data_IF_753171063967
#
_entry.id   IF_753171063967
#
_cell.length_a   1.000
_cell.length_b   1.000
_cell.length_c   1.000
_cell.angle_alpha   90.00
_cell.angle_beta   90.00
_cell.angle_gamma   90.00
#
_symmetry.space_group_name_H-M   'P 1'
#
loop_
_entity.id
_entity.type
_entity.pdbx_description
1 polymer ?
#
# COMPACT_ATOMS: atom_id res chain seq x y z
N UNK A 1 -6.45 -6.68 4.81
CA UNK A 1 -5.49 -6.17 3.89
C UNK A 1 -4.94 -7.56 2.98
N UNK A 2 -4.80 -7.10 1.85
CA UNK A 2 -4.74 -8.28 0.91
C UNK A 2 -3.45 -8.04 -0.14
N UNK A 3 -2.18 -8.60 -0.59
CA UNK A 3 -1.71 -8.90 -1.71
C UNK A 3 -1.24 -9.99 -2.80
N UNK A 4 -1.34 -9.41 -3.69
CA UNK A 4 -1.66 -10.57 -4.75
C UNK A 4 -0.21 -10.67 -5.96
N UNK A 5 -0.64 -11.73 -6.64
CA UNK A 5 -0.11 -12.01 -8.28
C UNK A 5 -1.12 -12.30 -9.41
N UNK A 6 -0.78 -11.44 -10.44
CA UNK A 6 -1.66 -12.00 -11.90
C UNK A 6 -0.81 -12.93 -12.78
N UNK A 7 -1.08 -13.64 -13.63
CA UNK A 7 -0.71 -14.51 -14.53
C UNK A 7 -0.60 -13.16 -15.97
N UNK A 8 0.40 -13.73 -16.78
CA UNK A 8 0.37 -13.06 -18.13
C UNK A 8 0.34 -13.32 -19.59
N UNK A 9 -0.59 -12.31 -20.21
CA UNK A 9 -0.30 -13.16 -22.01
C UNK A 9 0.26 -12.10 -22.21
N UNK A 10 1.61 -12.22 -22.93
CA UNK A 10 2.47 -11.20 -23.55
C UNK A 10 2.11 -10.63 -24.73
N UNK A 11 2.38 -9.11 -25.33
CA UNK A 11 2.51 -8.78 -26.78
C UNK A 11 3.43 -7.74 -26.41
N UNK A 12 4.48 -7.28 -26.66
CA UNK A 12 5.05 -5.98 -27.03
C UNK A 12 5.39 -4.54 -26.94
N UNK A 13 5.94 -4.63 -25.65
CA UNK A 13 6.63 -3.60 -25.72
C UNK A 13 7.94 -3.49 -24.97
N UNK A 14 8.73 -2.67 -24.86
CA UNK A 14 9.89 -2.62 -24.39
C UNK A 14 10.51 -2.63 -22.47
N UNK A 15 9.52 -3.77 -22.37
CA UNK A 15 10.29 -4.06 -20.83
C UNK A 15 11.32 -3.96 -19.97
N UNK A 16 12.29 -3.90 -19.21
CA UNK A 16 12.97 -3.86 -18.53
C UNK A 16 12.66 -5.56 -17.86
N UNK A 17 13.62 -6.55 -18.50
CA UNK A 17 13.46 -8.18 -17.93
C UNK A 17 13.47 -8.23 -16.47
N UNK A 18 11.91 -8.05 -16.60
CA UNK A 18 11.83 -8.97 -14.50
C UNK A 18 12.16 -10.24 -14.67
N UNK A 19 13.44 -10.44 -14.81
CA UNK A 19 13.94 -11.78 -14.51
C UNK A 19 12.69 -12.70 -13.69
N UNK A 20 12.55 -13.42 -13.82
CA UNK A 20 11.25 -14.41 -13.02
C UNK A 20 12.07 -15.62 -12.85
N UNK A 21 12.69 -16.61 -11.39
CA UNK A 21 13.23 -17.74 -11.76
C UNK A 21 12.18 -18.82 -11.68
N UNK A 22 12.90 -19.92 -12.21
CA UNK A 22 12.67 -21.06 -12.79
C UNK A 22 11.54 -21.31 -11.62
N UNK A 23 11.09 -20.62 -10.05
CA UNK A 23 9.92 -20.98 -8.84
C UNK A 23 8.86 -20.16 -9.07
N UNK A 24 9.08 -19.23 -10.36
CA UNK A 24 8.35 -17.89 -10.46
C UNK A 24 7.94 -16.86 -9.72
N UNK A 25 9.36 -16.52 -8.76
CA UNK A 25 9.74 -15.17 -8.02
C UNK A 25 10.72 -14.26 -8.74
N UNK A 26 10.16 -13.02 -8.60
CA UNK A 26 11.00 -11.96 -9.48
C UNK A 26 12.15 -12.03 -8.71
N UNK A 27 13.08 -11.27 -9.34
CA UNK A 27 14.65 -10.74 -9.00
C UNK A 27 14.25 -9.54 -8.22
N UNK A 28 13.27 -8.73 -8.53
CA UNK A 28 13.15 -7.78 -7.39
C UNK A 28 11.38 -7.56 -7.37
N UNK A 29 11.35 -7.21 -6.10
CA UNK A 29 9.85 -7.06 -5.69
C UNK A 29 9.91 -5.67 -5.03
N UNK A 30 8.57 -5.29 -5.70
CA UNK A 30 8.24 -3.27 -5.73
C UNK A 30 7.05 -3.41 -4.81
N UNK A 31 7.39 -2.91 -3.42
CA UNK A 31 6.81 -2.40 -2.48
C UNK A 31 6.08 -1.11 -2.56
N UNK A 32 4.72 -0.88 -3.16
CA UNK A 32 4.52 0.64 -2.88
C UNK A 32 3.70 0.54 -0.73
N UNK A 33 3.61 1.73 -0.87
CA UNK A 33 3.37 2.20 0.91
C UNK A 33 2.61 3.59 0.63
N UNK A 34 1.47 3.98 1.04
CA UNK A 34 0.45 4.82 0.66
C UNK A 34 0.92 5.91 1.66
N UNK A 35 0.70 7.34 1.21
CA UNK A 35 1.96 8.06 1.84
C UNK A 35 1.35 8.75 2.93
N UNK A 36 1.66 8.55 4.15
CA UNK A 36 0.98 9.27 5.62
C UNK A 36 2.17 9.72 6.41
N UNK A 37 3.37 10.16 5.98
CA UNK A 37 4.21 10.90 6.54
C UNK A 37 5.13 11.87 5.43
N UNK A 38 6.65 12.13 5.40
CA UNK A 38 7.14 12.77 4.53
C UNK A 38 7.94 11.81 3.78
N UNK A 39 8.37 11.69 2.51
CA UNK A 39 8.83 10.13 1.55
C UNK A 39 9.98 9.88 2.23
N UNK A 40 11.10 10.63 2.46
CA UNK A 40 11.95 10.51 3.42
C UNK A 40 11.76 9.35 4.89
N UNK A 41 11.07 10.28 5.51
CA UNK A 41 10.31 9.66 7.18
C UNK A 41 10.04 8.42 6.88
N UNK A 42 8.56 7.76 5.71
CA UNK A 42 8.43 6.96 5.47
C UNK A 42 9.39 6.05 4.43
N UNK A 43 10.43 6.28 4.07
CA UNK A 43 11.79 5.25 3.95
C UNK A 43 12.47 4.81 4.81
N UNK A 44 12.80 5.71 5.54
CA UNK A 44 13.61 5.68 7.00
C UNK A 44 12.74 4.68 7.55
N UNK A 45 11.28 4.56 8.28
CA UNK A 45 10.65 3.90 8.54
C UNK A 45 10.19 2.49 8.44
N UNK A 46 10.10 2.50 6.82
CA UNK A 46 9.66 0.84 6.13
C UNK A 46 11.19 0.19 5.90
N UNK A 47 12.43 1.00 5.70
CA UNK A 47 13.64 0.52 5.27
C UNK A 47 13.96 -0.87 6.22
N UNK A 48 13.72 -1.28 7.70
CA UNK A 48 13.41 -2.01 8.37
C UNK A 48 12.80 -3.59 7.77
N UNK A 49 11.76 -2.86 7.51
CA UNK A 49 10.49 -4.34 6.30
C UNK A 49 11.32 -4.55 5.07
N UNK A 50 11.81 -3.74 4.29
CA UNK A 50 12.54 -3.62 2.85
C UNK A 50 13.84 -4.91 3.30
N UNK A 51 14.66 -4.57 4.37
CA UNK A 51 15.85 -5.45 4.68
C UNK A 51 15.05 -6.92 5.33
N UNK A 52 14.20 -6.83 6.07
CA UNK A 52 13.81 -8.02 6.43
C UNK A 52 13.35 -8.94 5.23
N UNK A 53 12.14 -8.32 4.26
CA UNK A 53 11.90 -9.14 3.10
C UNK A 53 13.08 -9.65 2.25
N UNK A 54 14.04 -8.69 2.11
CA UNK A 54 15.33 -9.07 1.08
C UNK A 54 15.74 -10.49 1.53
N UNK A 55 15.78 -10.38 2.87
CA UNK A 55 16.71 -11.34 4.00
C UNK A 55 16.22 -13.23 3.76
N UNK A 56 14.74 -12.57 3.91
CA UNK A 56 13.78 -14.13 3.84
C UNK A 56 13.59 -14.71 2.61
N UNK A 57 12.91 -13.53 1.73
CA UNK A 57 12.55 -13.80 0.40
C UNK A 57 13.96 -14.17 -0.69
N UNK A 58 15.02 -13.53 -0.31
CA UNK A 58 16.31 -13.67 -0.87
C UNK A 58 16.25 -13.17 -2.35
N UNK A 59 15.57 -11.94 -2.69
CA UNK A 59 15.82 -11.17 -3.42
C UNK A 59 15.82 -9.26 -3.39
N UNK A 60 15.76 -8.74 -4.43
CA UNK A 60 15.50 -7.23 -4.21
C UNK A 60 14.11 -7.06 -3.82
N UNK A 61 14.37 -6.14 -2.52
CA UNK A 61 13.16 -5.20 -2.53
C UNK A 61 13.21 -3.42 -2.68
N UNK A 62 12.20 -3.33 -3.71
CA UNK A 62 12.43 -1.20 -3.89
C UNK A 62 11.41 -0.81 -2.99
N UNK A 63 11.50 0.15 -2.57
CA UNK A 63 10.52 0.60 -2.09
C UNK A 63 10.24 1.86 -2.34
N UNK A 64 9.00 1.54 -3.34
CA UNK A 64 7.99 2.57 -4.47
C UNK A 64 7.56 4.05 -3.75
N UNK A 65 8.02 4.80 -3.57
CA UNK A 65 7.69 6.04 -3.11
C UNK A 65 6.37 6.88 -4.04
N UNK A 66 5.36 6.54 -3.62
CA UNK A 66 4.17 6.90 -4.26
C UNK A 66 3.94 8.51 -3.85
N UNK A 67 3.36 9.17 -4.65
CA UNK A 67 2.98 10.99 -4.34
C UNK A 67 1.84 11.05 -3.46
N UNK A 68 0.87 10.27 -3.95
CA UNK A 68 -0.66 9.98 -3.53
C UNK A 68 -1.20 8.73 -3.31
N UNK A 69 -2.46 8.77 -2.82
CA UNK A 69 -3.13 7.64 -2.74
C UNK A 69 -3.58 6.90 -4.13
N UNK A 70 -3.55 7.64 -5.20
CA UNK A 70 -4.58 7.20 -6.32
C UNK A 70 -3.22 7.20 -7.33
N UNK A 71 -2.34 7.58 -7.10
CA UNK A 71 -0.48 6.83 -7.53
C UNK A 71 -0.81 5.45 -7.25
N UNK A 72 -0.53 5.14 -5.90
CA UNK A 72 -0.36 3.64 -5.75
C UNK A 72 -1.82 2.68 -6.39
N UNK A 73 -2.52 3.26 -6.56
CA UNK A 73 -3.61 2.45 -7.37
C UNK A 73 -3.00 2.44 -8.96
N UNK A 74 -2.79 3.46 -9.39
CA UNK A 74 -2.59 3.68 -10.91
C UNK A 74 -1.09 2.56 -11.19
N UNK A 75 -0.11 3.02 -10.09
CA UNK A 75 1.29 2.10 -10.05
C UNK A 75 0.41 0.44 -10.04
N UNK A 76 -0.13 -0.18 -9.31
CA UNK A 76 -0.38 -1.46 -9.02
C UNK A 76 -1.37 -1.70 -10.59
N UNK A 77 -2.17 -1.03 -11.45
CA UNK A 77 -2.71 -0.98 -12.74
C UNK A 77 -1.90 -1.02 -13.71
N UNK A 78 -0.67 -0.19 -13.72
CA UNK A 78 0.33 -0.44 -14.58
C UNK A 78 1.49 -1.60 -14.32
N UNK A 79 1.30 -2.54 -13.26
CA UNK A 79 2.51 -3.67 -13.31
C UNK A 79 3.42 -2.85 -12.90
N UNK A 80 3.78 -1.48 -11.90
CA UNK A 80 4.67 -1.20 -11.83
C UNK A 80 5.51 -1.30 -9.73
N UNK A 81 4.03 -2.13 -9.54
CA UNK A 81 4.14 -2.21 -8.16
C UNK A 81 3.85 -3.44 -7.92
N UNK A 82 4.61 -4.86 -7.54
CA UNK A 82 3.97 -6.33 -6.69
C UNK A 82 2.87 -6.36 -5.75
N UNK A 83 3.01 -5.05 -5.00
CA UNK A 83 3.02 -5.59 -3.51
C UNK A 83 2.19 -3.96 -3.16
N UNK A 84 1.16 -3.33 -2.67
CA UNK A 84 0.88 -2.29 -1.72
C UNK A 84 0.51 -2.57 -0.52
N UNK A 85 1.15 -1.62 0.65
CA UNK A 85 0.22 -1.30 1.81
C UNK A 85 -1.02 -0.24 1.43
N UNK A 86 -1.93 -0.48 1.79
CA UNK A 86 -3.04 -0.09 1.60
C UNK A 86 -4.21 0.27 2.45
N UNK A 87 -4.60 1.47 2.45
CA UNK A 87 -5.95 1.54 3.79
C UNK A 87 -6.78 1.09 3.17
N UNK A 88 -8.11 1.14 4.25
CA UNK A 88 -9.39 0.32 3.40
C UNK A 88 -10.15 0.71 2.77
N UNK A 89 -10.15 2.14 2.42
CA UNK A 89 -11.05 3.10 1.46
C UNK A 89 -10.35 2.47 -0.35
N UNK A 90 -8.55 2.72 -0.51
CA UNK A 90 -7.67 2.75 -0.97
C UNK A 90 -8.37 1.44 -1.38
N UNK A 91 -7.84 -0.19 -0.82
CA UNK A 91 -7.90 -1.42 -1.00
C UNK A 91 -9.44 -1.64 -1.92
N UNK A 92 -10.52 -1.14 -1.37
CA UNK A 92 -11.50 -1.19 -2.24
C UNK A 92 -11.42 -0.47 -3.43
N UNK A 93 -10.91 0.63 -3.47
CA UNK A 93 -11.07 1.37 -4.78
C UNK A 93 -10.07 0.77 -5.91
N UNK A 94 -9.06 0.07 -5.60
CA UNK A 94 -7.73 -0.94 -6.11
C UNK A 94 -8.92 -2.19 -6.75
N UNK A 95 -9.55 -2.56 -5.61
CA UNK A 95 -9.95 -4.10 -6.01
C UNK A 95 -10.74 -4.04 -7.32
N UNK A 96 -11.81 -2.81 -7.76
CA UNK A 96 -12.81 -2.36 -8.32
C UNK A 96 -11.48 -2.47 -9.69
N UNK A 97 -10.49 -2.68 -9.98
CA UNK A 97 -9.73 -2.25 -10.77
C UNK A 97 -8.61 -3.35 -11.16
N UNK A 98 -8.15 -3.69 -10.19
CA UNK A 98 -6.82 -4.91 -10.49
C UNK A 98 -7.47 -6.10 -9.37
N UNK A 99 -7.21 -7.27 -9.90
CA UNK A 99 -7.40 -8.59 -9.43
C UNK A 99 -6.38 -8.71 -8.32
N UNK A 100 -6.86 -8.01 -7.28
CA UNK A 100 -6.08 -7.75 -5.73
C UNK A 100 -6.59 -9.15 -4.67
N UNK A 101 -5.54 -9.87 -4.54
CA UNK A 101 -6.06 -10.97 -3.52
C UNK A 101 -5.17 -11.16 -2.17
N UNK A 102 -6.10 -10.74 -1.23
CA UNK A 102 -5.65 -10.98 0.56
C UNK A 102 -4.41 -11.20 1.35
N UNK A 103 -3.09 -11.45 1.11
CA UNK A 103 -1.72 -11.33 2.00
C UNK A 103 -1.64 -11.21 3.66
N UNK A 104 -1.75 -9.73 3.98
CA UNK A 104 -1.46 -9.98 5.51
C UNK A 104 -2.24 -8.96 5.84
N UNK A 105 -2.50 -8.92 6.99
CA UNK A 105 -3.65 -7.56 7.96
C UNK A 105 -2.69 -7.08 9.31
N UNK A 106 -2.88 -5.91 9.19
CA UNK A 106 -2.32 -4.81 10.37
C UNK A 106 -3.71 -5.73 12.10
N UNK A 107 -2.61 -5.63 13.15
CA UNK A 107 -3.18 -5.60 14.27
C UNK A 107 -3.02 -4.27 15.14
N UNK A 108 -3.57 -3.98 15.72
CA UNK A 108 -3.39 -2.71 16.10
C UNK A 108 -2.53 -3.09 17.78
N UNK A 109 -1.36 -2.43 18.61
CA UNK A 109 -0.64 -3.33 19.53
C UNK A 109 -1.61 -3.31 20.76
N UNK A 110 -2.14 -2.09 20.93
CA UNK A 110 -2.64 -1.11 22.20
C UNK A 110 -4.49 -2.26 22.17
N UNK A 111 -5.21 -2.21 21.94
CA UNK A 111 -5.98 -2.61 21.57
C UNK A 111 -6.29 -4.38 21.15
N UNK A 112 -5.16 -4.84 20.33
CA UNK A 112 -5.12 -6.44 19.72
C UNK A 112 -6.00 -6.59 18.40
N UNK A 113 -6.71 -5.31 17.88
CA UNK A 113 -7.84 -5.56 17.18
C UNK A 113 -7.39 -5.38 15.48
N UNK A 114 -8.30 -5.64 14.81
CA UNK A 114 -7.71 -5.27 13.29
C UNK A 114 -8.50 -3.71 12.99
N UNK A 115 -9.39 -3.04 13.69
CA UNK A 115 -10.37 -2.30 13.31
C UNK A 115 -9.70 -0.79 13.62
N UNK A 116 -9.80 0.40 12.97
CA UNK A 116 -9.58 1.57 13.10
C UNK A 116 -10.57 2.43 13.44
N UNK A 117 -10.53 3.32 14.48
CA UNK A 117 -12.10 4.18 14.58
C UNK A 117 -11.49 5.74 13.97
N UNK A 118 -12.16 6.10 12.97
CA UNK A 118 -12.09 7.36 12.39
C UNK A 118 -13.24 8.67 13.31
N UNK A 119 -12.58 9.56 13.48
CA UNK A 119 -13.19 10.50 13.89
C UNK A 119 -13.01 11.95 13.74
N UNK A 120 -14.09 13.08 13.28
CA UNK A 120 -13.85 14.36 13.46
C UNK A 120 -13.15 14.99 14.80
N UNK A 121 -12.13 16.13 14.63
CA UNK A 121 -11.60 16.71 15.65
C UNK A 121 -11.82 17.53 15.17
N UNK A 122 -12.11 19.01 16.16
CA UNK A 122 -12.29 20.25 16.37
C UNK A 122 -11.66 20.83 17.66
N UNK A 123 -11.20 21.87 16.95
CA UNK A 123 -10.81 22.64 18.56
C UNK A 123 -11.42 23.40 19.55
N UNK A 124 -10.71 22.92 20.46
CA UNK A 124 -11.30 23.18 21.98
C UNK A 124 -12.05 24.33 22.15
N UNK A 125 -12.09 24.97 21.72
CA UNK A 125 -13.04 26.47 21.77
C UNK A 125 -13.53 26.90 20.41
N UNK A 126 -14.28 25.50 19.78
CA UNK A 126 -14.74 25.54 18.32
C UNK A 126 -16.20 25.41 19.18
N UNK A 127 -17.27 26.12 17.89
CA UNK A 127 -18.83 26.00 18.85
C UNK A 127 -19.03 24.82 18.25
N UNK A 128 -18.92 23.66 17.47
CA UNK A 128 -19.30 22.39 16.85
C UNK A 128 -19.43 21.49 17.80
N UNK A 129 -20.50 20.74 18.45
CA UNK A 129 -20.65 20.09 19.86
C UNK A 129 -21.11 18.86 18.65
N UNK A 130 -21.93 18.72 17.83
CA UNK A 130 -22.07 17.79 16.70
C UNK A 130 -21.82 17.41 15.90
N UNK A 131 -21.89 16.24 14.95
CA UNK A 131 -22.03 16.10 13.86
C UNK A 131 -22.56 16.79 12.74
N UNK A 132 -24.06 17.73 13.11
CA UNK A 132 -24.87 18.10 12.80
C UNK A 132 -24.45 19.99 12.70
N UNK A 133 -23.61 20.13 13.47
CA UNK A 133 -22.76 21.31 13.95
C UNK A 133 -21.80 21.44 12.43
N UNK A 134 -21.04 20.73 12.20
CA UNK A 134 -19.83 20.62 11.24
C UNK A 134 -20.43 20.49 10.19
N UNK A 135 -21.83 19.46 9.63
CA UNK A 135 -22.46 20.15 8.06
C UNK A 135 -23.52 20.85 8.20
N UNK A 136 -23.76 21.74 9.12
CA UNK A 136 -24.55 22.89 8.51
C UNK A 136 -23.77 24.33 9.16
N UNK A 137 -22.53 24.19 8.88
CA UNK A 137 -21.52 25.74 8.49
C UNK A 137 -20.59 25.64 7.12
#
# INVERSE_FOLDING_TARGET
VLLALLGTTACGSAATPTGVDDRGVPETLRVAIIPNTAPDEQSARYAPLRDYLATELGVEVELFAATDYAGVVTALAAGKVDVAYLGGLTYVQAEAQVDLRPLVTEVDRETGTREYLSGIVVRSDSPHRSVGDVVAG
#
